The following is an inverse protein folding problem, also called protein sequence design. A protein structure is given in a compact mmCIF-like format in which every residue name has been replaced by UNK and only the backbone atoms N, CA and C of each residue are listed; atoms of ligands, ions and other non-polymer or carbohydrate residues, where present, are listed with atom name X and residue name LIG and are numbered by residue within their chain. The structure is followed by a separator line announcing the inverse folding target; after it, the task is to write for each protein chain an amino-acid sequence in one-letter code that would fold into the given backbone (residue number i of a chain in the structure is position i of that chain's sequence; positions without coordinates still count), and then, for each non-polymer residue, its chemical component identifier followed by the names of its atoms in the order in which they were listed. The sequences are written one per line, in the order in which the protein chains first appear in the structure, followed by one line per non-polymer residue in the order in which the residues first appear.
data_IF_053393675784
#
_entry.id   IF_053393675784
#
_cell.length_a   1.000
_cell.length_b   1.000
_cell.length_c   1.000
_cell.angle_alpha   90.00
_cell.angle_beta   90.00
_cell.angle_gamma   90.00
#
_symmetry.space_group_name_H-M   'P 1'
#
loop_
_entity.id
_entity.type
_entity.pdbx_description
1 polymer ?
#
# COMPACT_ATOMS: atom_id res chain seq x y z
N UNK A 1 7.24 -2.94 -0.48
CA UNK A 1 6.42 -2.97 -1.58
C UNK A 1 4.75 -2.64 -1.25
N UNK A 2 4.52 -1.24 -1.57
CA UNK A 2 2.95 -0.75 -1.52
C UNK A 2 2.45 -0.94 -2.71
N UNK A 3 1.03 -1.39 -1.63
CA UNK A 3 -0.27 -1.69 -2.19
C UNK A 3 -1.13 -0.30 -2.55
N UNK A 4 -1.45 -0.11 -3.72
CA UNK A 4 -1.77 1.38 -4.09
C UNK A 4 -3.36 1.28 -4.28
N UNK A 5 -3.63 2.50 -3.59
CA UNK A 5 -5.57 2.66 -3.67
C UNK A 5 -5.23 4.02 -2.90
N UNK A 6 -6.58 5.25 -3.55
CA UNK A 6 -7.06 6.02 -3.45
C UNK A 6 -7.50 6.49 -2.07
N UNK A 7 -7.42 5.30 -1.21
CA UNK A 7 -7.95 5.78 -0.09
C UNK A 7 -6.53 4.95 0.92
N UNK A 8 -6.11 5.65 2.43
CA UNK A 8 -5.23 4.73 3.63
C UNK A 8 -6.31 3.98 4.30
N UNK A 9 -7.11 3.17 4.19
CA UNK A 9 -7.89 2.84 5.54
C UNK A 9 -8.74 2.03 4.72
N UNK A 10 -9.02 0.73 4.78
CA UNK A 10 -9.90 -0.88 4.52
C UNK A 10 -11.12 -0.58 4.62
N UNK A 11 -12.21 -0.51 3.49
CA UNK A 11 -13.58 -0.08 3.82
C UNK A 11 -13.54 -0.73 2.35
N UNK A 12 -15.23 -1.28 3.24
CA UNK A 12 -15.87 -2.76 2.23
C UNK A 12 -16.75 -1.70 1.34
N UNK A 13 -16.63 -0.48 0.94
CA UNK A 13 -16.84 -0.01 -0.47
C UNK A 13 -15.89 -0.12 -1.42
N UNK A 14 -14.68 -0.31 -0.94
CA UNK A 14 -13.55 -0.44 -1.71
C UNK A 14 -12.79 -2.28 -1.76
N UNK A 15 -13.64 -3.07 -2.36
CA UNK A 15 -13.03 -4.58 -2.25
C UNK A 15 -11.67 -4.61 -2.45
N UNK A 16 -10.91 -3.75 -2.78
CA UNK A 16 -9.51 -3.86 -3.47
C UNK A 16 -8.84 -4.25 -2.12
N UNK A 17 -9.70 -2.79 -1.03
CA UNK A 17 -8.84 -2.48 0.66
C UNK A 17 -8.80 -4.07 1.11
N UNK A 18 -9.76 -4.79 0.83
CA UNK A 18 -9.87 -6.06 1.63
C UNK A 18 -8.93 -7.20 1.08
N UNK A 19 -8.63 -7.02 0.01
CA UNK A 19 -7.79 -8.02 -0.15
C UNK A 19 -6.51 -7.59 -0.28
N UNK A 20 -6.13 -6.24 0.37
CA UNK A 20 -4.81 -5.78 0.60
C UNK A 20 -4.43 -6.12 1.76
N UNK A 21 -5.63 -6.05 2.79
CA UNK A 21 -5.27 -6.88 4.29
C UNK A 21 -4.76 -7.88 4.33
N UNK A 22 -5.56 -8.96 3.43
CA UNK A 22 -5.45 -10.51 2.91
C UNK A 22 -3.87 -10.55 2.93
N UNK A 23 -3.34 -9.81 1.95
CA UNK A 23 -1.72 -9.96 1.68
C UNK A 23 -0.97 -9.31 2.47
N UNK A 24 -1.00 -8.36 3.41
CA UNK A 24 -1.01 -7.97 4.52
C UNK A 24 -0.36 -8.63 5.42
N UNK A 25 -1.77 -9.75 5.81
CA UNK A 25 -1.64 -10.58 6.99
C UNK A 25 -0.13 -11.58 6.51
N UNK A 26 -0.78 -11.87 5.29
CA UNK A 26 -0.20 -13.09 4.64
C UNK A 26 1.98 -12.75 5.02
N UNK A 27 2.21 -11.72 4.00
CA UNK A 27 3.10 -11.15 4.14
C UNK A 27 3.87 -11.20 5.44
N UNK A 28 3.10 -10.51 6.59
CA UNK A 28 3.56 -10.61 8.01
C UNK A 28 3.97 -12.12 8.37
N UNK A 29 3.24 -13.31 7.57
CA UNK A 29 3.30 -14.22 8.27
C UNK A 29 4.30 -15.11 7.67
N UNK A 30 5.19 -14.40 6.83
CA UNK A 30 6.36 -14.97 6.27
C UNK A 30 5.85 -15.70 4.74
N UNK A 31 5.11 -15.23 4.48
CA UNK A 31 4.73 -16.06 2.96
C UNK A 31 5.46 -15.69 1.85
N UNK A 32 5.82 -14.32 1.48
CA UNK A 32 6.47 -14.03 0.71
C UNK A 32 8.22 -13.95 0.66
N UNK A 33 8.68 -14.34 1.93
CA UNK A 33 9.87 -14.23 2.56
C UNK A 33 10.16 -12.86 3.16
N UNK A 34 11.21 -12.29 3.35
CA UNK A 34 11.74 -10.89 3.96
C UNK A 34 11.60 -10.09 3.45
N UNK A 35 10.33 -9.18 3.55
CA UNK A 35 9.72 -8.22 2.82
C UNK A 35 8.97 -7.52 3.55
N UNK A 36 8.81 -6.03 3.31
CA UNK A 36 7.90 -4.63 4.28
C UNK A 36 7.13 -4.60 2.77
N UNK A 37 5.32 -4.81 3.12
CA UNK A 37 4.24 -4.57 2.21
C UNK A 37 3.06 -3.83 3.06
N UNK A 38 3.13 -2.93 2.75
CA UNK A 38 1.89 -2.12 3.47
C UNK A 38 0.88 -1.92 2.47
N UNK A 39 -0.11 -0.99 2.90
CA UNK A 39 -1.11 -0.34 1.98
C UNK A 39 -2.25 -0.63 2.59
N UNK A 40 -3.85 0.08 1.85
CA UNK A 40 -4.03 0.68 1.43
C UNK A 40 -3.16 2.00 1.32
N UNK A 41 -2.53 2.63 0.39
CA UNK A 41 -1.77 4.09 0.12
C UNK A 41 -1.74 4.53 -1.52
N UNK A 42 -1.76 6.00 -1.10
CA UNK A 42 -1.69 6.81 -2.43
C UNK A 42 -0.29 6.41 -3.00
N UNK A 43 0.20 6.76 -4.07
CA UNK A 43 1.41 6.78 -4.72
C UNK A 43 2.21 8.30 -4.15
N UNK A 44 1.58 8.88 -3.25
CA UNK A 44 2.54 10.24 -2.72
C UNK A 44 2.77 9.72 -1.78
N UNK A 45 2.14 8.88 -0.75
CA UNK A 45 2.40 8.64 1.05
C UNK A 45 3.33 7.43 0.47
N UNK A 46 3.49 6.64 -0.70
CA UNK A 46 4.74 5.70 -0.70
C UNK A 46 5.86 5.77 -1.20
N UNK A 47 6.08 7.30 -1.66
CA UNK A 47 7.24 8.01 -2.48
C UNK A 47 8.20 9.23 -1.64
N UNK A 48 6.92 9.67 -0.81
CA UNK A 48 7.66 10.42 -0.03
C UNK A 48 6.85 10.48 1.44
N UNK A 49 7.76 10.46 1.95
CA UNK A 49 8.22 10.19 3.58
C UNK A 49 7.43 11.57 4.54
N UNK A 50 7.42 12.51 4.07
CA UNK A 50 7.09 13.65 3.92
C UNK A 50 5.36 14.11 4.26
N UNK A 51 4.68 13.19 3.04
CA UNK A 51 3.67 13.40 3.05
C UNK A 51 2.73 11.80 3.69
N UNK A 52 3.54 11.07 4.39
CA UNK A 52 3.28 10.18 5.28
C UNK A 52 2.79 10.70 6.52
N UNK A 53 3.79 11.87 6.76
CA UNK A 53 4.04 12.55 8.11
C UNK A 53 3.13 13.69 8.34
N UNK A 54 2.60 13.98 7.56
CA UNK A 54 1.34 15.17 7.08
C UNK A 54 -0.12 14.18 7.49
N UNK A 55 -0.33 12.93 6.97
CA UNK A 55 -1.14 12.21 6.95
C UNK A 55 -1.38 11.35 8.15
N UNK A 56 -0.32 11.15 9.10
CA UNK A 56 -0.10 10.87 10.67
C UNK A 56 0.21 9.22 10.11
N UNK A 57 0.32 8.41 9.06
CA UNK A 57 0.76 7.38 8.63
C UNK A 57 2.33 6.63 9.22
N UNK A 58 2.25 6.03 10.07
CA UNK A 58 3.97 5.29 10.23
C UNK A 58 4.21 4.01 9.82
N UNK A 59 5.05 3.73 8.38
CA UNK A 59 5.19 2.10 8.53
C UNK A 59 6.27 2.74 7.71
N UNK A 60 7.23 1.36 7.44
CA UNK A 60 8.46 1.32 6.75
C UNK A 60 8.49 1.18 5.52
N UNK A 61 7.04 1.33 4.77
CA UNK A 61 7.05 1.59 4.06
C UNK A 61 7.03 2.90 3.05
N UNK A 62 6.10 3.72 3.77
CA UNK A 62 5.74 4.84 3.53
C UNK A 62 7.07 5.84 2.84
N UNK A 63 7.44 6.74 1.60
CA UNK A 63 8.36 7.01 1.57
C UNK A 63 9.52 6.16 0.93
N UNK A 64 9.36 4.84 0.98
CA UNK A 64 10.38 4.31 1.15
C UNK A 64 10.58 3.23 -0.14
N UNK A 65 8.97 3.16 -0.76
CA UNK A 65 8.69 1.91 -1.59
C UNK A 65 9.16 1.80 -2.64
N UNK A 66 9.58 0.72 -3.03
CA UNK A 66 10.77 0.07 -4.51
C UNK A 66 9.75 -0.74 -5.66
N UNK A 67 8.68 -1.13 -4.99
CA UNK A 67 7.57 -1.55 -6.15
C UNK A 67 6.35 -1.15 -5.61
N UNK A 68 5.57 -0.65 -6.58
CA UNK A 68 4.21 -0.65 -6.30
C UNK A 68 3.03 -1.56 -7.07
N UNK A 69 1.95 -1.69 -6.47
CA UNK A 69 1.21 -2.94 -6.95
C UNK A 69 -0.32 -1.70 -7.17
N UNK A 70 -0.63 -1.95 -8.34
CA UNK A 70 -2.18 -0.94 -8.14
C UNK A 70 -3.46 -2.30 -8.18
N UNK A 71 -4.23 -1.71 -8.18
CA UNK A 71 -5.98 -2.20 -7.95
C UNK A 71 -6.20 -2.89 -9.31
N UNK A 72 -5.75 -2.41 -10.33
CA UNK A 72 -6.08 -2.40 -11.72
C UNK A 72 -5.14 -2.24 -12.54
N UNK A 73 -5.57 -2.72 -13.98
CA UNK A 73 -4.55 -2.37 -14.78
C UNK A 73 -4.63 -0.61 -15.55
N UNK A 74 -5.98 -0.22 -15.33
CA UNK A 74 -6.65 1.27 -15.97
C UNK A 74 -4.97 2.66 -15.04
N UNK A 75 -5.45 2.05 -13.42
CA UNK A 75 -4.47 2.75 -12.69
C UNK A 75 -3.49 3.00 -12.98
N UNK A 76 -2.46 1.71 -13.01
CA UNK A 76 -0.99 1.32 -13.45
C UNK A 76 -0.80 1.75 -14.77
N UNK A 77 -1.41 1.90 -15.45
CA UNK A 77 -1.60 2.15 -16.93
C UNK A 77 -1.12 3.78 -16.79
N UNK A 78 -2.14 4.40 -16.14
CA UNK A 78 -2.27 5.86 -15.86
C UNK A 78 -1.11 6.51 -15.06
N UNK A 79 -0.29 5.87 -14.19
CA UNK A 79 0.79 6.08 -13.63
C UNK A 79 2.01 6.15 -14.70
#
# INVERSE_FOLDING_TARGET
MALIHCTEKINEKFPHTLDYAVLKERAASGAYGSMFLDGPMDVKTACDAHSGEVKGISSPVVGHADLLIFPNIESGNTF
#
